data_IF_995659799094
#
_entry.id   IF_995659799094
#
_cell.length_a   1.000
_cell.length_b   1.000
_cell.length_c   1.000
_cell.angle_alpha   90.00
_cell.angle_beta   90.00
_cell.angle_gamma   90.00
#
_symmetry.space_group_name_H-M   'P 1'
#
loop_
_entity.id
_entity.type
_entity.pdbx_description
1 polymer ?
#
# COMPACT_ATOMS: atom_id res chain seq x y z
N UNK A 1 -18.46 -24.55 -39.02
CA UNK A 1 -19.51 -23.87 -37.78
C UNK A 1 -19.52 -23.84 -36.91
N UNK A 2 -18.88 -22.07 -36.50
CA UNK A 2 -18.78 -21.57 -35.22
C UNK A 2 -20.01 -20.60 -34.96
N UNK A 3 -20.69 -20.21 -34.12
CA UNK A 3 -21.74 -19.36 -33.22
C UNK A 3 -20.60 -18.74 -32.91
N UNK A 4 -20.72 -17.13 -33.26
CA UNK A 4 -20.18 -16.07 -32.54
C UNK A 4 -21.42 -15.77 -31.61
N UNK A 5 -20.84 -15.29 -30.45
CA UNK A 5 -21.91 -14.77 -29.43
C UNK A 5 -21.79 -13.17 -29.43
N UNK A 6 -22.47 -12.27 -30.31
CA UNK A 6 -22.52 -10.91 -30.19
C UNK A 6 -23.30 -10.37 -28.98
N UNK A 7 -22.23 -9.65 -27.64
CA UNK A 7 -22.59 -8.78 -26.80
C UNK A 7 -22.81 -7.62 -27.24
N UNK A 8 -24.37 -7.71 -26.93
CA UNK A 8 -25.15 -6.27 -26.59
C UNK A 8 -24.73 -5.35 -25.37
N UNK A 9 -24.78 -4.11 -25.45
CA UNK A 9 -24.03 -3.69 -24.46
C UNK A 9 -25.57 -2.88 -23.63
N UNK A 10 -25.46 -3.31 -22.42
CA UNK A 10 -26.87 -3.06 -21.62
C UNK A 10 -26.55 -1.10 -21.57
N UNK A 11 -28.15 -0.60 -21.63
CA UNK A 11 -27.84 1.06 -21.28
C UNK A 11 -27.24 1.30 -19.89
N UNK A 12 -26.86 2.48 -20.10
CA UNK A 12 -26.09 3.25 -18.45
C UNK A 12 -27.12 3.46 -18.03
N UNK A 13 -27.13 2.44 -16.69
CA UNK A 13 -28.04 2.80 -15.16
C UNK A 13 -28.37 4.66 -15.15
N UNK A 14 -29.83 5.03 -15.03
CA UNK A 14 -30.07 6.70 -14.51
C UNK A 14 -29.69 6.85 -13.26
N UNK A 15 -29.44 7.96 -13.13
CA UNK A 15 -29.24 8.13 -11.53
C UNK A 15 -30.22 7.98 -10.54
N UNK A 16 -31.17 8.13 -10.88
CA UNK A 16 -32.72 7.43 -10.60
C UNK A 16 -32.48 6.21 -9.87
N UNK A 17 -31.85 5.23 -10.47
CA UNK A 17 -31.72 4.13 -9.92
C UNK A 17 -30.17 4.02 -8.37
N UNK A 18 -29.90 4.60 -8.84
CA UNK A 18 -28.81 4.81 -7.63
C UNK A 18 -29.07 5.56 -6.11
N UNK A 19 -30.30 6.32 -6.46
CA UNK A 19 -30.94 6.77 -5.51
C UNK A 19 -32.11 5.97 -4.40
N UNK A 20 -32.51 5.00 -5.27
CA UNK A 20 -33.50 3.98 -4.91
C UNK A 20 -32.37 2.55 -4.36
N UNK A 21 -30.97 2.50 -4.75
CA UNK A 21 -30.68 1.64 -3.98
C UNK A 21 -29.77 1.76 -2.62
N UNK A 22 -29.58 3.22 -2.65
CA UNK A 22 -28.91 4.37 -1.10
C UNK A 22 -30.50 4.13 -0.07
N UNK A 23 -31.26 4.24 -0.69
CA UNK A 23 -32.68 4.18 -0.12
C UNK A 23 -32.67 2.98 0.64
N UNK A 24 -32.18 2.16 0.11
CA UNK A 24 -32.91 0.36 0.27
C UNK A 24 -32.14 0.47 1.51
N UNK A 25 -30.90 0.43 1.16
CA UNK A 25 -29.24 0.46 2.10
C UNK A 25 -29.64 0.78 3.32
N UNK A 26 -30.18 2.10 3.36
CA UNK A 26 -30.11 3.11 4.27
C UNK A 26 -31.59 2.73 5.32
N UNK A 27 -32.32 1.97 4.87
CA UNK A 27 -33.67 2.00 5.46
C UNK A 27 -33.37 0.16 6.47
N UNK A 28 -32.18 -0.09 5.60
CA UNK A 28 -31.83 -1.69 6.38
C UNK A 28 -31.12 -1.65 7.61
N UNK A 29 -30.28 -0.70 7.42
CA UNK A 29 -29.12 -0.44 7.98
C UNK A 29 -30.10 0.44 9.23
N UNK A 30 -30.79 1.19 9.33
CA UNK A 30 -31.69 1.96 10.41
C UNK A 30 -32.22 0.84 11.62
N UNK A 31 -33.33 -0.48 10.70
CA UNK A 31 -33.54 -1.17 11.50
C UNK A 31 -32.50 -1.93 12.36
N UNK A 32 -31.27 -2.10 12.05
CA UNK A 32 -30.65 -3.04 12.75
C UNK A 32 -29.68 -2.00 13.80
N UNK A 33 -29.83 -0.61 13.42
CA UNK A 33 -29.09 0.03 13.96
C UNK A 33 -30.14 0.71 15.53
N UNK A 34 -31.35 0.41 14.99
CA UNK A 34 -32.63 0.13 16.38
C UNK A 34 -32.49 -0.64 17.72
N UNK A 35 -31.93 -1.87 17.09
CA UNK A 35 -31.80 -2.57 18.26
C UNK A 35 -30.41 -2.18 18.99
N UNK A 36 -29.26 -1.89 18.67
CA UNK A 36 -27.94 -1.87 19.24
C UNK A 36 -28.26 -0.11 19.79
N UNK A 37 -29.10 0.78 20.05
CA UNK A 37 -29.28 1.64 20.67
C UNK A 37 -29.42 1.90 22.31
N UNK A 38 -29.47 0.54 23.05
CA UNK A 38 -29.40 0.76 24.32
C UNK A 38 -28.27 0.18 24.90
N UNK A 39 -27.47 1.59 25.27
CA UNK A 39 -26.62 1.33 26.70
C UNK A 39 -24.90 1.25 26.13
N UNK A 40 -24.41 2.16 25.64
CA UNK A 40 -22.81 2.09 26.01
C UNK A 40 -21.98 3.66 26.14
N UNK A 41 -21.86 4.01 27.44
CA UNK A 41 -20.47 4.94 27.26
C UNK A 41 -19.67 4.86 26.30
N UNK A 42 -18.94 5.31 25.79
CA UNK A 42 -17.46 5.70 25.20
C UNK A 42 -16.85 4.72 25.70
N UNK A 43 -16.58 4.21 24.80
CA UNK A 43 -15.18 3.44 25.33
C UNK A 43 -13.96 3.63 25.77
N UNK A 44 -13.21 3.74 26.69
CA UNK A 44 -11.59 4.32 26.50
C UNK A 44 -11.07 3.35 26.25
N UNK A 45 -10.07 3.76 25.40
CA UNK A 45 -8.41 2.94 25.22
C UNK A 45 -7.35 3.88 25.45
N UNK A 46 -6.16 3.42 25.36
CA UNK A 46 -5.05 4.30 25.96
C UNK A 46 -3.97 3.41 24.74
N UNK A 47 -3.14 4.92 24.52
CA UNK A 47 -2.09 4.43 23.90
C UNK A 47 -1.22 5.47 23.65
N UNK A 48 0.16 5.18 23.14
CA UNK A 48 1.09 6.86 23.21
C UNK A 48 0.85 7.50 24.74
N UNK A 49 0.74 6.89 25.60
CA UNK A 49 0.45 7.45 26.84
C UNK A 49 -0.98 8.82 27.34
N UNK A 50 -1.80 8.69 25.94
CA UNK A 50 -3.11 9.44 25.74
C UNK A 50 -3.79 8.35 25.78
N UNK A 51 -5.43 9.14 26.46
CA UNK A 51 -6.54 8.26 26.82
C UNK A 51 -7.30 8.71 25.34
N UNK A 52 -8.42 8.13 24.90
CA UNK A 52 -8.97 8.47 23.54
C UNK A 52 -10.25 7.65 23.90
N UNK A 53 -11.41 8.30 23.54
CA UNK A 53 -12.85 7.79 23.57
C UNK A 53 -13.05 7.14 21.64
N UNK A 54 -13.77 5.52 21.74
CA UNK A 54 -13.39 4.86 20.83
C UNK A 54 -15.42 4.92 20.60
N UNK A 55 -14.85 5.09 19.30
CA UNK A 55 -16.78 5.76 18.57
C UNK A 55 -17.31 3.88 18.57
N UNK A 56 -17.93 3.78 17.69
CA UNK A 56 -19.37 2.38 17.20
C UNK A 56 -18.20 2.07 16.32
N UNK A 57 -17.27 2.92 15.50
CA UNK A 57 -16.61 2.35 14.35
C UNK A 57 -15.58 1.53 14.75
N UNK A 58 -14.95 1.50 15.98
CA UNK A 58 -13.54 0.93 16.35
C UNK A 58 -14.08 -0.62 16.39
N UNK A 59 -15.36 -0.97 16.93
CA UNK A 59 -15.89 -2.10 17.08
C UNK A 59 -16.03 -2.47 15.92
N UNK A 60 -16.96 -2.10 15.03
CA UNK A 60 -17.54 -2.82 14.05
C UNK A 60 -16.42 -2.78 12.73
N UNK A 61 -15.09 -2.44 12.78
CA UNK A 61 -13.87 -2.71 12.03
C UNK A 61 -13.41 -4.06 12.61
N UNK A 62 -13.60 -4.36 13.67
CA UNK A 62 -13.25 -6.05 13.80
C UNK A 62 -13.77 -6.87 13.26
N UNK A 63 -15.46 -6.48 13.59
CA UNK A 63 -16.51 -7.63 12.76
C UNK A 63 -16.43 -7.42 11.01
N UNK A 64 -16.07 -6.28 10.68
CA UNK A 64 -15.82 -5.71 9.24
C UNK A 64 -14.93 -6.74 8.57
N UNK A 65 -13.58 -6.91 9.18
CA UNK A 65 -12.54 -7.59 8.73
C UNK A 65 -12.44 -8.77 8.72
N UNK A 66 -13.14 -9.31 9.91
CA UNK A 66 -13.82 -10.91 10.24
C UNK A 66 -14.62 -11.07 8.71
N UNK A 67 -15.81 -10.60 9.03
CA UNK A 67 -16.73 -10.81 7.55
C UNK A 67 -16.18 -10.83 6.40
N UNK A 68 -15.16 -9.72 6.25
CA UNK A 68 -14.66 -9.31 4.98
C UNK A 68 -13.91 -10.66 4.24
N UNK A 69 -12.87 -11.02 5.37
CA UNK A 69 -12.34 -12.38 4.96
C UNK A 69 -13.35 -13.99 5.13
N UNK A 70 -14.32 -13.32 5.34
CA UNK A 70 -14.98 -14.50 5.23
C UNK A 70 -15.78 -14.61 3.86
N UNK A 71 -16.06 -13.51 3.48
CA UNK A 71 -16.56 -13.74 2.37
C UNK A 71 -15.40 -13.88 0.55
N UNK A 72 -14.10 -13.92 1.35
CA UNK A 72 -12.45 -14.09 0.35
C UNK A 72 -12.70 -15.90 0.40
N UNK A 73 -12.81 -16.36 1.73
CA UNK A 73 -13.12 -17.84 2.10
C UNK A 73 -14.33 -18.90 1.46
N UNK A 74 -15.11 -18.04 1.25
CA UNK A 74 -16.48 -18.55 0.53
C UNK A 74 -16.66 -18.60 -1.15
N UNK A 75 -16.06 -17.66 -1.35
CA UNK A 75 -16.08 -17.38 -2.80
C UNK A 75 -14.60 -18.06 -2.95
N UNK A 76 -14.12 -18.40 -2.51
CA UNK A 76 -12.42 -19.23 -2.69
C UNK A 76 -13.37 -20.53 -2.60
N UNK A 77 -13.81 -21.09 -1.90
CA UNK A 77 -14.36 -22.35 -1.57
C UNK A 77 -15.53 -22.61 -2.75
N UNK A 78 -15.91 -22.03 -3.38
CA UNK A 78 -16.57 -21.90 -4.58
C UNK A 78 -18.33 -22.36 -3.99
N UNK A 79 -18.16 -21.49 -2.83
CA UNK A 79 -19.85 -21.33 -2.54
C UNK A 79 -20.44 -20.47 -3.12
N UNK A 80 -22.20 -21.11 -3.29
CA UNK A 80 -22.85 -19.94 -3.93
C UNK A 80 -23.23 -18.58 -3.60
N UNK A 81 -24.08 -17.76 -4.24
CA UNK A 81 -24.25 -16.31 -3.40
C UNK A 81 -25.50 -16.46 -3.07
N UNK A 82 -25.61 -15.24 -1.95
CA UNK A 82 -25.24 -14.65 -1.39
C UNK A 82 -24.09 -14.84 -0.54
N UNK A 83 -22.88 -14.40 -0.57
CA UNK A 83 -21.99 -14.82 0.01
C UNK A 83 -21.61 -14.03 1.84
N UNK A 84 -22.30 -13.02 2.16
CA UNK A 84 -22.34 -11.93 3.12
C UNK A 84 -24.41 -11.87 3.08
N UNK A 85 -24.61 -11.50 4.49
CA UNK A 85 -25.80 -11.48 5.06
C UNK A 85 -25.80 -9.65 5.36
N UNK A 86 -24.36 -9.15 4.88
CA UNK A 86 -24.30 -7.62 5.23
C UNK A 86 -24.64 -6.63 3.95
N UNK A 87 -25.61 -5.73 3.70
CA UNK A 87 -26.39 -5.44 2.86
C UNK A 87 -25.12 -4.58 2.40
N UNK A 88 -23.78 -3.75 2.83
CA UNK A 88 -23.39 -3.16 2.28
C UNK A 88 -22.21 -3.73 1.87
N UNK A 89 -21.58 -4.97 2.03
CA UNK A 89 -20.52 -5.66 2.16
C UNK A 89 -20.80 -6.19 0.49
N UNK A 90 -22.44 -6.43 0.42
CA UNK A 90 -22.71 -7.22 -0.40
C UNK A 90 -22.71 -5.96 -1.73
N UNK A 91 -23.41 -4.42 -1.76
CA UNK A 91 -23.59 -3.82 -2.50
C UNK A 91 -22.52 -3.03 -3.37
N UNK A 92 -20.83 -3.20 -2.53
CA UNK A 92 -20.10 -2.22 -2.86
C UNK A 92 -18.88 -3.01 -3.13
N UNK A 93 -17.65 -2.79 -4.09
CA UNK A 93 -16.51 -3.38 -3.96
C UNK A 93 -15.38 -2.85 -3.14
N UNK A 94 -15.13 -4.31 -2.45
CA UNK A 94 -14.11 -3.79 -1.21
C UNK A 94 -12.59 -4.50 -1.37
N UNK A 95 -11.59 -4.32 -1.04
CA UNK A 95 -10.39 -5.20 -0.86
C UNK A 95 -10.61 -5.93 -0.62
N UNK A 96 -9.70 -7.14 -0.63
CA UNK A 96 -9.40 -8.47 0.21
C UNK A 96 -8.72 -7.88 1.77
N UNK A 97 -8.90 -8.30 3.21
CA UNK A 97 -8.22 -8.21 4.21
C UNK A 97 -6.64 -8.20 3.95
N UNK A 98 -6.29 -9.14 3.49
CA UNK A 98 -4.66 -9.29 3.19
C UNK A 98 -4.81 -9.02 1.24
N UNK A 99 -3.70 -7.81 1.38
CA UNK A 99 -3.67 -7.53 0.30
C UNK A 99 -3.37 -7.88 -0.91
N UNK A 100 -2.22 -8.96 -0.78
CA UNK A 100 -1.72 -10.41 -1.57
C UNK A 100 -2.70 -10.88 -1.96
N UNK A 101 -3.96 -11.03 -1.67
CA UNK A 101 -5.27 -11.69 -2.23
C UNK A 101 -6.04 -10.87 -3.12
N UNK A 102 -5.63 -9.14 -2.81
CA UNK A 102 -6.33 -8.73 -4.56
C UNK A 102 -5.42 -9.08 -5.87
N UNK A 103 -7.09 -8.92 -6.52
CA UNK A 103 -6.98 -9.01 -7.98
C UNK A 103 -5.52 -9.33 -8.80
N UNK A 104 -5.12 -7.48 -8.34
CA UNK A 104 -4.27 -6.97 -8.67
C UNK A 104 -3.13 -7.72 -8.28
N UNK A 105 -2.94 -7.97 -6.88
CA UNK A 105 -1.40 -8.33 -6.53
C UNK A 105 -1.24 -9.65 -6.75
N UNK A 106 -2.41 -10.36 -7.12
CA UNK A 106 -2.06 -12.14 -7.34
C UNK A 106 -1.76 -12.31 -8.91
N UNK A 107 -1.93 -10.93 -10.11
CA UNK A 107 -1.52 -11.15 -11.22
C UNK A 107 0.23 -10.59 -11.13
N UNK A 108 0.39 -9.82 -10.20
CA UNK A 108 1.94 -9.58 -10.00
C UNK A 108 2.70 -10.81 -9.45
N UNK A 109 1.59 -11.39 -8.80
CA UNK A 109 2.84 -12.47 -8.05
C UNK A 109 3.00 -13.66 -9.19
N UNK A 110 2.22 -13.43 -9.94
CA UNK A 110 2.07 -15.11 -10.61
C UNK A 110 2.58 -14.73 -12.15
N UNK A 111 1.62 -13.53 -12.63
CA UNK A 111 2.50 -13.45 -14.11
C UNK A 111 3.71 -12.71 -14.32
N UNK A 112 4.35 -11.82 -13.10
CA UNK A 112 5.06 -10.36 -13.17
C UNK A 112 6.70 -11.61 -12.25
N UNK A 113 6.13 -11.67 -11.28
CA UNK A 113 7.34 -12.08 -10.22
C UNK A 113 7.89 -13.69 -10.72
N UNK A 114 6.98 -14.42 -10.64
CA UNK A 114 7.28 -16.14 -10.79
C UNK A 114 7.43 -16.43 -11.97
N UNK A 115 6.94 -15.64 -13.04
CA UNK A 115 7.68 -16.02 -14.84
C UNK A 115 9.03 -15.12 -14.97
N UNK A 116 9.62 -15.47 -15.81
CA UNK A 116 10.82 -14.69 -16.53
C UNK A 116 11.96 -15.30 -15.94
N UNK A 117 12.54 -14.39 -15.69
CA UNK A 117 14.65 -14.68 -14.98
C UNK A 117 13.84 -14.26 -13.51
N UNK A 118 14.63 -15.15 -12.71
CA UNK A 118 14.21 -14.71 -11.03
C UNK A 118 16.05 -14.35 -10.28
N UNK A 119 16.41 -14.24 -11.94
CA UNK A 119 17.88 -12.88 -11.10
C UNK A 119 17.20 -11.66 -10.63
N UNK A 120 17.52 -10.37 -9.90
CA UNK A 120 17.62 -9.62 -9.05
C UNK A 120 17.02 -8.68 -10.24
N UNK A 121 17.66 -8.14 -11.19
CA UNK A 121 17.78 -6.90 -11.57
C UNK A 121 16.71 -7.19 -12.89
N UNK A 122 16.32 -8.60 -13.49
CA UNK A 122 15.17 -8.85 -14.05
C UNK A 122 13.95 -8.62 -13.46
N UNK A 123 13.85 -9.42 -12.00
CA UNK A 123 12.43 -9.51 -11.42
C UNK A 123 12.34 -7.92 -10.77
N UNK A 124 13.28 -7.22 -10.35
CA UNK A 124 12.71 -6.07 -9.96
C UNK A 124 12.34 -4.72 -10.88
N UNK A 125 13.01 -5.47 -12.27
CA UNK A 125 12.41 -4.18 -13.27
C UNK A 125 11.47 -4.73 -13.96
N UNK A 126 10.93 -5.93 -14.16
CA UNK A 126 9.59 -6.26 -14.31
C UNK A 126 8.22 -5.79 -13.10
N UNK A 127 8.58 -5.47 -11.99
CA UNK A 127 8.06 -5.39 -10.65
C UNK A 127 7.77 -3.44 -10.53
N UNK A 128 8.59 -2.70 -10.94
CA UNK A 128 8.90 -1.70 -11.44
C UNK A 128 7.53 -1.37 -12.41
N UNK A 129 8.11 -2.02 -13.94
CA UNK A 129 7.39 -1.64 -14.91
C UNK A 129 5.90 -1.65 -14.42
N UNK A 130 5.15 -2.75 -14.17
CA UNK A 130 3.49 -3.44 -14.16
C UNK A 130 3.70 -2.46 -12.82
N UNK A 131 4.11 -1.80 -12.12
CA UNK A 131 3.49 -1.43 -10.65
C UNK A 131 3.50 -0.12 -11.29
N UNK A 132 4.47 0.54 -12.16
CA UNK A 132 3.99 1.95 -12.90
C UNK A 132 2.51 1.89 -13.50
N UNK A 133 2.71 1.09 -14.60
CA UNK A 133 1.02 1.04 -14.92
C UNK A 133 -0.15 1.03 -14.06
N UNK A 134 0.14 -0.03 -13.19
CA UNK A 134 -0.59 -0.75 -12.05
C UNK A 134 -2.11 -1.26 -12.74
N UNK A 135 -1.95 -1.85 -14.42
CA UNK A 135 -2.81 -2.45 -15.32
C UNK A 135 -2.57 -3.43 -15.95
N UNK A 136 -3.10 -5.01 -15.67
CA UNK A 136 -3.12 -5.75 -16.37
C UNK A 136 -3.04 -5.44 -18.11
N UNK A 137 -4.03 -5.17 -18.25
CA UNK A 137 -4.13 -5.03 -19.74
C UNK A 137 -2.91 -4.36 -20.71
N UNK A 138 -1.99 -3.45 -20.19
CA UNK A 138 -1.28 -2.68 -20.32
C UNK A 138 0.30 -3.40 -20.50
N UNK A 139 0.21 -4.51 -19.33
CA UNK A 139 1.40 -5.65 -19.21
C UNK A 139 0.72 -6.66 -20.21
N UNK A 140 -0.29 -7.52 -20.45
CA UNK A 140 -0.38 -8.13 -21.50
C UNK A 140 -0.22 -7.57 -22.97
N UNK A 141 -0.62 -6.51 -22.83
CA UNK A 141 -0.41 -5.55 -24.49
C UNK A 141 1.29 -5.19 -24.34
N UNK A 142 1.91 -5.42 -23.40
CA UNK A 142 3.74 -5.40 -23.85
C UNK A 142 4.11 -6.55 -24.13
N UNK A 143 3.66 -7.48 -23.17
CA UNK A 143 3.97 -9.18 -23.53
C UNK A 143 4.01 -9.45 -24.84
N UNK A 144 2.91 -9.15 -25.26
CA UNK A 144 2.21 -9.64 -26.68
C UNK A 144 2.96 -8.65 -27.87
N UNK A 145 3.45 -7.29 -28.09
CA UNK A 145 4.10 -7.02 -28.43
C UNK A 145 5.64 -6.89 -28.58
N UNK A 146 6.15 -7.31 -27.54
CA UNK A 146 7.69 -7.28 -27.23
C UNK A 146 8.06 -8.45 -27.06
N UNK A 147 7.70 -9.70 -27.06
CA UNK A 147 7.88 -11.06 -26.54
C UNK A 147 7.94 -11.01 -24.73
N UNK A 148 9.20 -11.71 -24.11
CA UNK A 148 9.70 -11.84 -22.95
C UNK A 148 10.13 -10.47 -22.47
N UNK A 149 9.57 -9.88 -21.23
CA UNK A 149 9.83 -8.43 -20.83
C UNK A 149 11.19 -9.09 -19.65
N UNK A 150 12.12 -8.30 -20.46
CA UNK A 150 13.42 -8.27 -19.67
C UNK A 150 13.92 -7.00 -19.38
N UNK A 151 14.93 -6.57 -18.50
CA UNK A 151 16.09 -5.72 -18.58
C UNK A 151 16.79 -5.59 -19.32
N UNK A 152 17.77 -6.45 -19.69
CA UNK A 152 18.14 -6.80 -20.77
C UNK A 152 18.04 -6.29 -22.36
N UNK A 153 17.17 -6.29 -22.51
CA UNK A 153 16.19 -5.88 -23.71
C UNK A 153 15.59 -4.45 -23.90
N UNK A 154 16.11 -3.89 -22.56
CA UNK A 154 14.55 -2.82 -22.65
C UNK A 154 15.19 -1.89 -23.74
N UNK A 155 14.52 -1.42 -24.55
CA UNK A 155 14.88 0.06 -25.08
C UNK A 155 13.38 1.27 -25.58
N UNK A 156 13.77 2.49 -25.02
CA UNK A 156 12.98 3.57 -24.52
C UNK A 156 11.80 3.60 -26.21
N UNK A 157 12.80 3.61 -27.16
CA UNK A 157 12.04 3.83 -28.18
C UNK A 157 11.12 2.76 -28.61
N UNK A 158 11.03 1.31 -28.54
CA UNK A 158 10.73 0.20 -28.71
C UNK A 158 9.51 0.43 -28.00
N UNK A 159 9.36 0.48 -26.44
CA UNK A 159 8.50 0.77 -25.45
C UNK A 159 7.83 1.80 -25.95
N UNK A 160 8.28 3.35 -26.53
CA UNK A 160 7.71 4.58 -26.80
C UNK A 160 6.82 3.74 -28.07
N UNK A 161 7.04 2.92 -29.12
CA UNK A 161 6.76 2.81 -30.09
C UNK A 161 4.92 1.84 -29.90
N UNK A 162 5.29 0.97 -29.07
CA UNK A 162 4.33 -0.14 -28.24
C UNK A 162 3.32 0.87 -27.34
N UNK A 163 3.77 1.38 -26.55
CA UNK A 163 2.74 2.03 -25.63
C UNK A 163 2.32 3.31 -26.21
N UNK A 164 2.73 3.54 -27.24
CA UNK A 164 1.56 4.99 -28.13
C UNK A 164 0.83 4.13 -29.50
N UNK A 165 0.77 2.86 -29.43
CA UNK A 165 -0.21 2.02 -30.39
C UNK A 165 -1.50 2.08 -29.42
N UNK A 166 -1.39 2.00 -28.01
CA UNK A 166 -2.30 1.37 -27.42
C UNK A 166 -3.84 2.19 -26.96
N UNK A 167 -5.23 1.77 -27.85
CA UNK A 167 -5.74 2.33 -27.56
C UNK A 167 -6.55 2.65 -26.43
N UNK A 168 -7.17 3.72 -25.60
CA UNK A 168 -7.20 4.00 -24.53
C UNK A 168 -6.13 4.38 -23.49
N UNK A 169 -6.44 4.30 -22.35
CA UNK A 169 -5.16 4.78 -21.09
C UNK A 169 -4.52 3.41 -21.34
N UNK A 170 -3.27 3.75 -20.97
CA UNK A 170 -2.37 2.95 -20.39
C UNK A 170 -2.23 3.03 -18.78
N UNK A 171 -2.63 3.91 -18.45
CA UNK A 171 -2.90 3.53 -16.47
C UNK A 171 -4.01 2.99 -16.17
N UNK A 172 -4.21 2.71 -14.72
CA UNK A 172 -5.23 2.24 -14.41
C UNK A 172 -5.36 3.53 -13.10
N UNK A 173 -6.69 3.41 -12.70
CA UNK A 173 -7.31 4.84 -12.30
C UNK A 173 -7.07 4.63 -10.90
N UNK A 174 -6.33 4.13 -10.11
CA UNK A 174 -6.39 3.65 -8.83
C UNK A 174 -4.72 3.71 -8.83
N UNK A 175 -4.11 3.93 -7.52
CA UNK A 175 -2.70 3.59 -7.03
C UNK A 175 -1.93 4.25 -8.18
N UNK A 176 -2.15 5.22 -8.70
CA UNK A 176 -1.37 5.96 -9.91
C UNK A 176 0.01 6.26 -9.56
N UNK A 177 1.67 5.91 -9.63
CA UNK A 177 2.27 6.20 -9.56
C UNK A 177 2.52 7.93 -9.95
N UNK A 178 2.65 8.62 -9.64
CA UNK A 178 3.10 10.27 -10.33
C UNK A 178 4.35 10.26 -10.85
N UNK A 179 4.06 10.47 -12.16
CA UNK A 179 4.97 10.78 -13.32
C UNK A 179 6.10 11.63 -12.27
N UNK A 180 7.57 11.51 -12.11
CA UNK A 180 8.27 12.90 -11.68
C UNK A 180 8.13 13.69 -13.08
N UNK A 181 7.12 14.15 -12.90
CA UNK A 181 6.33 15.81 -13.78
C UNK A 181 7.59 15.42 -15.32
N UNK A 182 8.20 16.62 -15.66
CA UNK A 182 8.80 16.98 -16.92
C UNK A 182 10.57 16.59 -16.23
N UNK A 183 11.01 16.38 -15.19
CA UNK A 183 12.34 16.03 -14.71
C UNK A 183 13.54 14.83 -15.80
N UNK A 184 12.00 14.25 -16.46
CA UNK A 184 12.94 14.20 -18.33
C UNK A 184 12.77 14.55 -19.32
N UNK A 185 11.80 15.56 -19.06
CA UNK A 185 11.40 16.82 -20.20
C UNK A 185 10.32 16.13 -21.60
N UNK A 186 9.76 14.73 -20.89
CA UNK A 186 8.57 14.30 -22.13
C UNK A 186 7.44 14.66 -21.50
N UNK A 187 6.80 15.33 -22.57
CA UNK A 187 4.93 15.58 -22.78
C UNK A 187 4.43 14.13 -22.19
N UNK A 188 4.53 12.76 -22.31
CA UNK A 188 4.42 11.76 -22.09
C UNK A 188 4.34 11.15 -20.93
N UNK A 189 3.44 11.30 -19.97
CA UNK A 189 4.23 10.81 -18.73
C UNK A 189 4.57 9.33 -18.64
N UNK A 190 4.45 8.44 -19.95
CA UNK A 190 4.70 6.97 -19.32
C UNK A 190 6.27 7.08 -19.92
N UNK A 191 6.43 7.59 -20.90
CA UNK A 191 8.20 8.33 -20.78
C UNK A 191 8.95 8.51 -19.87
N UNK A 192 8.56 9.76 -19.40
CA UNK A 192 8.83 9.98 -17.77
C UNK A 192 8.93 8.72 -16.64
N UNK A 193 7.79 7.90 -16.79
CA UNK A 193 8.44 6.98 -15.82
C UNK A 193 9.19 5.96 -16.73
N UNK A 194 9.24 5.58 -17.89
CA UNK A 194 10.55 4.85 -18.42
C UNK A 194 11.33 5.05 -17.91
N UNK A 195 11.83 6.54 -18.02
CA UNK A 195 13.06 6.81 -17.83
C UNK A 195 13.45 6.92 -16.41
N UNK A 196 12.28 6.97 -15.25
CA UNK A 196 12.91 6.44 -14.05
C UNK A 196 13.25 5.55 -13.78
N UNK A 197 12.20 4.83 -14.25
CA UNK A 197 12.57 3.14 -14.42
C UNK A 197 14.06 2.66 -14.76
N UNK A 198 14.26 2.95 -16.11
CA UNK A 198 15.75 3.06 -16.55
C UNK A 198 17.13 3.82 -15.11
N UNK A 199 16.44 4.48 -14.78
CA UNK A 199 17.48 5.38 -13.38
C UNK A 199 17.04 4.87 -12.03
N UNK A 200 16.52 4.11 -12.00
CA UNK A 200 16.43 3.02 -10.45
C UNK A 200 17.11 1.98 -11.20
N UNK A 201 17.26 1.34 -12.29
CA UNK A 201 17.75 0.41 -12.64
C UNK A 201 19.76 0.49 -12.91
N UNK A 202 19.60 1.43 -13.22
CA UNK A 202 21.31 2.22 -13.61
C UNK A 202 22.08 2.94 -12.17
N UNK A 203 21.60 2.77 -10.94
CA UNK A 203 21.47 3.64 -9.89
C UNK A 203 21.58 2.12 -9.18
N UNK A 204 21.40 1.04 -9.81
CA UNK A 204 21.41 -0.51 -8.73
C UNK A 204 20.90 -0.02 -7.61
N UNK A 205 19.87 0.80 -7.23
CA UNK A 205 18.57 0.21 -6.56
C UNK A 205 18.03 -0.60 -6.29
N UNK A 206 18.13 -1.79 -6.33
CA UNK A 206 17.78 -3.28 -6.28
C UNK A 206 18.74 -3.75 -5.05
N UNK A 207 20.05 -3.47 -5.41
CA UNK A 207 20.95 -4.38 -4.48
C UNK A 207 21.39 -2.98 -3.29
N UNK A 208 21.28 -1.90 -3.58
CA UNK A 208 20.82 -1.30 -2.04
C UNK A 208 19.92 -1.81 -1.01
N UNK A 209 18.40 -1.45 -1.83
CA UNK A 209 16.94 -2.19 -1.07
C UNK A 209 17.71 -3.26 -0.66
N UNK A 210 18.15 -4.58 -1.29
CA UNK A 210 18.65 -6.15 -0.68
C UNK A 210 19.08 -6.19 0.62
N UNK A 211 20.00 -4.84 0.71
CA UNK A 211 20.74 -4.98 1.72
C UNK A 211 19.76 -4.34 3.38
N UNK A 212 19.26 -3.76 2.49
CA UNK A 212 18.17 -2.71 3.98
C UNK A 212 17.37 -4.04 5.20
N UNK A 213 17.24 -3.61 5.99
CA UNK A 213 16.78 -4.66 7.29
C UNK A 213 15.26 -4.29 7.19
N UNK A 214 15.54 -3.36 7.03
CA UNK A 214 13.44 -2.49 7.44
C UNK A 214 12.96 -2.38 6.14
N UNK A 215 11.49 -2.61 6.25
CA UNK A 215 10.44 -1.77 5.43
C UNK A 215 10.84 -0.82 5.53
N UNK A 216 10.64 0.17 6.65
CA UNK A 216 10.79 1.77 6.62
C UNK A 216 11.73 2.01 6.17
N UNK A 217 13.15 1.74 5.92
CA UNK A 217 14.77 2.00 5.46
C UNK A 217 14.17 1.58 4.21
N UNK A 218 13.84 0.77 3.30
CA UNK A 218 13.35 0.62 1.81
C UNK A 218 12.81 1.03 1.44
N UNK A 219 11.71 2.08 2.27
CA UNK A 219 10.51 2.87 1.56
C UNK A 219 11.06 4.12 1.88
N UNK A 220 11.93 4.51 2.61
CA UNK A 220 12.90 5.91 3.32
C UNK A 220 13.61 5.97 1.89
N UNK A 221 14.73 5.08 1.53
CA UNK A 221 15.53 5.08 0.16
C UNK A 221 14.82 5.30 -0.95
N UNK A 222 13.61 4.05 -1.00
CA UNK A 222 13.25 4.55 -2.50
C UNK A 222 12.24 6.14 -2.73
N UNK A 223 11.61 6.79 -1.73
CA UNK A 223 11.26 7.67 -2.15
C UNK A 223 12.88 9.14 -1.85
N UNK A 224 13.45 8.57 -1.78
CA UNK A 224 14.82 9.01 -2.16
C UNK A 224 14.72 10.00 -3.46
N UNK A 225 15.06 11.24 -3.75
CA UNK A 225 15.27 12.15 -4.91
C UNK A 225 13.51 11.73 -5.64
N UNK A 226 12.74 11.95 -4.63
CA UNK A 226 11.42 12.12 -5.59
C UNK A 226 10.74 12.94 -4.76
N UNK A 227 11.00 12.97 -3.33
CA UNK A 227 10.26 13.88 -2.67
C UNK A 227 10.21 15.92 -2.51
N UNK A 228 11.64 15.90 -3.35
CA UNK A 228 11.72 17.12 -3.31
C UNK A 228 11.12 17.75 -4.77
N UNK A 229 10.93 16.72 -6.13
CA UNK A 229 10.42 16.97 -7.25
C UNK A 229 9.26 16.74 -7.60
N UNK A 230 8.74 15.83 -6.67
CA UNK A 230 7.74 14.98 -7.10
C UNK A 230 6.35 14.12 -6.66
N UNK A 231 5.47 14.92 -5.32
CA UNK A 231 4.00 14.06 -5.59
C UNK A 231 4.03 12.96 -4.87
N UNK A 232 2.94 12.50 -3.62
CA UNK A 232 2.93 12.20 -2.58
C UNK A 232 3.22 10.50 -2.12
N UNK A 233 4.35 10.40 -1.30
CA UNK A 233 4.60 8.78 -0.36
C UNK A 233 3.93 8.30 -0.50
N UNK A 234 2.65 7.75 -0.99
CA UNK A 234 1.65 6.86 -0.95
C UNK A 234 1.58 5.75 -2.13
N UNK A 235 2.11 6.19 -3.40
CA UNK A 235 2.75 5.00 -4.44
C UNK A 235 3.32 4.02 -4.35
N UNK A 236 4.76 4.50 -3.71
CA UNK A 236 5.93 3.93 -3.04
C UNK A 236 5.79 3.00 -2.05
N UNK A 237 4.78 3.13 -1.13
CA UNK A 237 4.50 1.69 -0.15
C UNK A 237 3.77 0.46 -1.00
N UNK A 238 2.79 1.30 -1.86
CA UNK A 238 2.52 0.12 -3.20
C UNK A 238 3.67 -0.75 -4.15
N UNK A 239 4.61 -0.41 -4.08
CA UNK A 239 5.70 -0.45 -5.11
C UNK A 239 7.09 -1.76 -4.29
N UNK A 240 6.94 -0.69 -2.90
CA UNK A 240 7.82 -1.39 -2.00
C UNK A 240 7.15 -3.03 -1.29
N UNK A 241 5.89 -2.96 -1.11
CA UNK A 241 5.26 -3.94 -0.97
C UNK A 241 5.10 -5.13 -2.11
N UNK A 242 4.77 -4.78 -3.37
CA UNK A 242 5.43 -6.19 -4.24
C UNK A 242 6.25 -6.31 -4.03
N UNK A 243 7.48 -5.49 -4.49
CA UNK A 243 8.57 -6.41 -4.01
C UNK A 243 9.19 -7.02 -2.72
N UNK A 244 8.74 -6.81 -2.04
CA UNK A 244 8.74 -7.39 -0.66
C UNK A 244 7.73 -9.05 -0.99
N UNK A 245 6.98 -9.25 -1.87
CA UNK A 245 6.42 -10.84 -2.76
C UNK A 245 7.80 -11.38 -3.21
N UNK A 246 8.71 -10.48 -3.60
CA UNK A 246 9.86 -10.99 -4.33
C UNK A 246 10.99 -11.59 -3.37
N UNK A 247 11.06 -13.28 -3.76
CA UNK A 247 12.13 -14.43 -2.57
C UNK A 247 13.53 -13.09 -2.53
N UNK A 248 13.95 -12.24 -3.23
CA UNK A 248 14.60 -11.60 -2.75
C UNK A 248 14.72 -10.60 -1.70
N UNK A 249 13.61 -10.13 -1.15
CA UNK A 249 13.43 -9.58 0.22
C UNK A 249 12.57 -10.19 0.84
N UNK A 250 12.64 -9.52 2.17
CA UNK A 250 12.18 -10.51 3.17
C UNK A 250 11.60 -9.57 4.79
N UNK A 251 11.55 -8.45 4.21
CA UNK A 251 11.22 -7.16 5.35
C UNK A 251 9.63 -7.50 6.42
N UNK A 252 9.84 -7.31 7.25
CA UNK A 252 8.46 -7.61 8.03
C UNK A 252 7.27 -6.27 8.33
N UNK A 253 6.26 -6.83 7.40
CA UNK A 253 5.28 -6.03 7.55
C UNK A 253 4.48 -6.06 8.58
N UNK A 254 4.67 -6.67 9.79
CA UNK A 254 4.45 -6.35 11.02
C UNK A 254 4.90 -5.06 12.10
N UNK A 255 6.06 -4.59 11.58
CA UNK A 255 7.10 -3.50 12.05
C UNK A 255 6.24 -2.14 11.85
N UNK A 256 6.49 -1.87 10.19
CA UNK A 256 6.02 -0.17 10.12
C UNK A 256 4.89 -0.25 9.53
N UNK A 257 3.93 0.73 8.84
CA UNK A 257 3.48 1.14 7.53
C UNK A 257 3.23 2.34 7.66
N UNK A 258 3.36 3.03 6.22
CA UNK A 258 3.30 4.40 5.72
C UNK A 258 1.49 4.94 6.10
N UNK A 259 1.17 5.38 6.74
CA UNK A 259 -0.20 5.73 6.92
C UNK A 259 -1.02 6.50 5.44
N UNK A 260 -1.95 5.67 5.43
CA UNK A 260 -2.90 5.66 4.18
C UNK A 260 -3.91 7.39 4.63
N UNK A 261 -4.15 7.79 3.71
CA UNK A 261 -5.06 9.08 3.97
C UNK A 261 -6.65 8.51 4.24
N UNK A 262 -6.85 7.01 3.51
CA UNK A 262 -8.19 6.66 4.01
C UNK A 262 -8.07 5.41 5.80
N UNK A 263 -6.99 5.45 5.98
CA UNK A 263 -6.95 4.65 7.65
C UNK A 263 -6.44 5.97 8.45
N UNK A 264 -5.88 6.82 7.87
CA UNK A 264 -5.91 8.17 8.79
C UNK A 264 -7.17 8.76 9.18
N UNK A 265 -7.99 8.39 7.82
CA UNK A 265 -9.28 9.27 8.02
C UNK A 265 -10.30 8.15 8.61
N UNK A 266 -10.15 7.03 8.81
CA UNK A 266 -10.98 5.94 9.37
C UNK A 266 -10.62 6.11 11.37
N UNK A 267 -9.11 6.18 11.35
CA UNK A 267 -9.03 6.37 12.93
C UNK A 267 -9.12 7.52 13.44
N UNK A 268 -9.53 9.12 13.05
CA UNK A 268 -9.95 10.42 12.99
C UNK A 268 -11.69 9.82 13.07
N UNK A 269 -12.13 8.72 12.52
CA UNK A 269 -13.58 8.62 12.74
C UNK A 269 -14.02 7.77 14.35
N UNK A 270 -12.49 6.74 14.28
CA UNK A 270 -12.58 5.58 15.51
C UNK A 270 -12.42 6.87 17.04
N UNK A 271 -11.55 7.47 16.89
CA UNK A 271 -11.01 8.01 18.16
C UNK A 271 -10.70 9.67 18.72
N UNK A 272 -12.04 10.27 17.13
CA UNK A 272 -12.15 11.63 17.36
C UNK A 272 -10.78 12.56 16.66
N UNK A 273 -10.86 13.60 16.57
CA UNK A 273 -9.54 14.59 16.40
C UNK A 273 -8.44 14.30 17.25
N UNK A 274 -8.13 14.41 18.37
CA UNK A 274 -7.47 14.07 19.30
C UNK A 274 -6.28 13.20 19.01
N UNK A 275 -6.53 12.16 18.23
CA UNK A 275 -5.56 11.25 17.98
C UNK A 275 -4.60 12.13 16.55
N UNK A 276 -5.02 12.97 15.88
CA UNK A 276 -3.75 13.67 14.83
C UNK A 276 -1.96 13.78 15.58
N UNK A 277 -1.45 13.00 14.56
CA UNK A 277 -0.19 13.02 15.56
C UNK A 277 0.34 11.37 15.99
N UNK A 278 -0.55 10.73 16.20
CA UNK A 278 -0.82 9.35 16.97
C UNK A 278 -1.47 8.28 16.19
N UNK A 279 -1.41 8.49 14.78
CA UNK A 279 -1.94 7.50 13.92
C UNK A 279 -1.01 6.49 13.86
N UNK A 280 -0.29 6.23 13.49
CA UNK A 280 1.08 4.85 13.81
C UNK A 280 0.50 4.31 14.70
N UNK A 281 0.51 5.45 16.04
CA UNK A 281 0.51 4.57 17.41
C UNK A 281 -0.61 3.58 17.99
N UNK A 282 -1.96 4.24 17.03
CA UNK A 282 -3.16 3.99 17.10
C UNK A 282 -3.33 2.40 16.33
N UNK A 283 -2.65 2.24 15.23
CA UNK A 283 -2.47 1.07 14.43
C UNK A 283 -1.65 0.32 14.81
N UNK A 284 -0.56 0.55 15.68
CA UNK A 284 0.09 -0.14 16.53
C UNK A 284 -0.52 -0.84 17.66
N UNK A 285 -1.31 0.08 18.03
CA UNK A 285 -2.32 -0.53 19.41
C UNK A 285 -3.64 -1.63 19.04
N UNK A 286 -4.16 -1.21 17.64
CA UNK A 286 -5.27 -2.23 17.11
C UNK A 286 -4.08 -3.57 16.80
N UNK A 287 -3.06 -3.63 16.27
CA UNK A 287 -2.62 -4.49 16.31
C UNK A 287 -1.82 -5.38 17.50
N UNK A 288 -1.45 -4.89 18.33
CA UNK A 288 -0.96 -5.52 19.74
C UNK A 288 -2.18 -6.09 20.40
N UNK A 289 -3.57 -5.61 20.03
CA UNK A 289 -4.32 -5.93 21.06
C UNK A 289 -5.59 -6.55 20.07
N UNK A 290 -5.22 -6.75 19.15
CA UNK A 290 -6.71 -7.26 18.00
C UNK A 290 -7.22 -8.61 18.53
N UNK A 291 -6.30 -9.66 18.82
CA UNK A 291 -6.97 -10.27 19.58
C UNK A 291 -8.25 -10.28 20.65
N UNK A 292 -7.37 -9.22 21.72
CA UNK A 292 -8.68 -8.98 23.08
C UNK A 292 -9.88 -8.24 22.68
N UNK A 293 -9.71 -7.37 21.26
CA UNK A 293 -10.35 -6.58 20.60
C UNK A 293 -11.82 -7.38 19.69
N UNK A 294 -11.09 -8.50 18.99
CA UNK A 294 -12.04 -9.41 18.47
C UNK A 294 -13.13 -10.39 19.07
N UNK A 295 -12.14 -10.74 20.50
CA UNK A 295 -12.85 -11.78 21.53
C UNK A 295 -14.16 -10.81 22.23
N UNK A 296 -13.59 -9.31 22.20
CA UNK A 296 -14.72 -8.30 22.52
C UNK A 296 -15.78 -8.19 21.79
N UNK A 297 -15.43 -7.64 20.69
CA UNK A 297 -16.66 -7.47 19.83
C UNK A 297 -17.35 -8.61 19.49
N UNK A 298 -17.31 -10.37 19.82
CA UNK A 298 -17.95 -11.23 19.26
C UNK A 298 -17.06 -11.66 18.19
N UNK A 299 -16.03 -11.79 17.93
CA UNK A 299 -15.91 -12.81 16.48
C UNK A 299 -15.30 -13.80 17.12
N UNK A 300 -15.96 -15.12 16.86
CA UNK A 300 -15.11 -16.48 17.02
C UNK A 300 -13.34 -16.45 16.75
N UNK A 301 -12.86 -17.24 17.49
CA UNK A 301 -11.37 -17.42 16.88
C UNK A 301 -11.21 -18.12 16.05
N UNK A 302 -12.34 -19.22 15.19
CA UNK A 302 -12.05 -19.70 13.87
C UNK A 302 -11.98 -18.46 13.17
N UNK A 303 -12.82 -17.21 12.95
CA UNK A 303 -13.23 -16.00 12.02
C UNK A 303 -12.24 -15.04 12.32
N UNK A 304 -11.26 -15.28 13.15
CA UNK A 304 -10.07 -13.79 13.50
C UNK A 304 -9.21 -14.00 11.77
N UNK A 305 -8.98 -13.16 10.93
CA UNK A 305 -8.53 -13.68 9.73
C UNK A 305 -6.97 -14.23 9.96
N UNK A 306 -7.06 -15.00 8.79
CA UNK A 306 -5.64 -16.05 8.51
C UNK A 306 -5.08 -16.17 7.05
N UNK A 307 -4.15 -15.31 7.06
CA UNK A 307 -3.62 -15.23 5.47
C UNK A 307 -3.84 -17.22 4.53
N UNK A 308 -2.90 -17.92 5.46
CA UNK A 308 -2.45 -19.51 5.08
C UNK A 308 -2.37 -20.00 6.61
N UNK A 309 -2.85 -21.57 6.43
CA UNK A 309 -2.42 -22.23 7.56
C UNK A 309 -1.32 -22.09 8.10
N UNK A 310 0.12 -21.99 7.88
CA UNK A 310 1.16 -21.97 8.04
C UNK A 310 1.64 -20.39 8.90
N UNK A 311 0.74 -19.30 9.02
CA UNK A 311 0.57 -18.17 9.46
C UNK A 311 -0.30 -18.16 10.75
N UNK A 312 0.05 -16.99 11.32
CA UNK A 312 -0.58 -17.06 12.72
C UNK A 312 -1.79 -16.33 12.33
N UNK A 313 -3.06 -16.62 12.71
CA UNK A 313 -4.42 -15.96 12.98
C UNK A 313 -3.81 -14.04 12.92
N UNK A 314 -4.34 -13.13 12.94
CA UNK A 314 -4.49 -11.89 12.93
C UNK A 314 -3.64 -11.07 11.54
N UNK A 315 -3.84 -9.60 11.71
CA UNK A 315 -3.28 -8.98 11.02
C UNK A 315 -1.79 -8.11 11.44
N UNK A 316 -1.04 -7.67 10.52
CA UNK A 316 -0.06 -7.15 10.34
C UNK A 316 -0.19 -6.08 10.28
N UNK A 317 0.53 -5.04 10.90
CA UNK A 317 0.24 -3.24 10.28
C UNK A 317 0.46 -3.14 8.85
N UNK A 318 0.84 -3.60 7.96
CA UNK A 318 0.32 -3.47 6.55
C UNK A 318 -1.10 -4.08 5.83
N UNK A 319 -2.05 -5.36 6.96
CA UNK A 319 -3.20 -5.54 6.99
C UNK A 319 -3.65 -4.70 7.58
N UNK A 320 -3.65 -4.13 8.36
CA UNK A 320 -4.50 -2.69 9.78
C UNK A 320 -4.88 -1.60 8.55
N UNK A 321 -3.40 -1.43 8.28
CA UNK A 321 -3.63 -0.05 7.10
C UNK A 321 -4.43 -0.29 6.60
N UNK A 322 -4.37 -1.31 5.26
CA UNK A 322 -5.00 -1.46 4.35
C UNK A 322 -6.45 -1.69 4.21
N UNK A 323 -7.12 -2.53 5.61
CA UNK A 323 -8.26 -2.73 5.75
C UNK A 323 -8.69 -1.32 6.70
N UNK A 324 -8.24 -0.85 7.48
CA UNK A 324 -8.71 0.50 7.93
C UNK A 324 -9.05 1.65 6.44
N UNK A 325 -8.00 1.65 5.74
CA UNK A 325 -9.02 2.35 4.22
C UNK A 325 -10.35 1.96 3.57
N UNK A 326 -10.40 0.55 3.81
CA UNK A 326 -11.84 -0.34 3.15
C UNK A 326 -12.88 0.01 4.48
N UNK A 327 -12.53 -0.22 5.77
CA UNK A 327 -13.62 0.51 6.84
C UNK A 327 -13.76 1.92 7.15
N UNK A 328 -12.94 2.73 6.24
CA UNK A 328 -13.70 4.59 6.45
C UNK A 328 -14.22 4.18 5.45
N UNK A 329 -14.04 3.26 4.01
CA UNK A 329 -15.29 3.19 2.63
C UNK A 329 -16.38 2.87 3.52
N UNK A 330 -16.81 1.41 3.93
CA UNK A 330 -17.75 0.77 4.91
C UNK A 330 -18.53 1.64 5.90
N UNK A 331 -17.82 2.54 6.33
CA UNK A 331 -18.21 3.36 7.15
C UNK A 331 -19.16 4.77 6.65
N UNK A 332 -19.00 5.26 5.53
CA UNK A 332 -19.64 6.26 4.54
C UNK A 332 -21.32 5.71 4.71
N UNK A 333 -21.22 4.70 4.37
CA UNK A 333 -22.60 3.86 4.16
C UNK A 333 -23.37 3.57 5.69
N UNK A 334 -22.61 3.09 6.53
CA UNK A 334 -23.06 2.18 8.00
C UNK A 334 -22.95 3.41 8.77
N UNK A 335 -22.61 4.63 8.94
CA UNK A 335 -22.18 5.58 10.29
C UNK A 335 -22.17 6.53 9.04
N UNK A 336 -23.15 7.36 8.37
CA UNK A 336 -23.70 8.59 7.61
C UNK A 336 -23.07 9.93 8.77
N UNK A 337 -23.79 9.79 9.90
CA UNK A 337 -23.14 11.11 10.60
C UNK A 337 -21.19 11.27 11.35
N UNK A 338 -20.48 9.73 10.75
CA UNK A 338 -19.31 10.02 11.36
C UNK A 338 -18.91 10.66 9.65
N UNK A 339 -18.98 11.93 9.78
CA UNK A 339 -18.82 12.69 8.81
C UNK A 339 -16.65 12.37 8.19
N UNK A 340 -16.53 12.38 7.19
CA UNK A 340 -15.46 12.53 6.71
C UNK A 340 -15.34 13.24 5.14
N UNK A 341 -14.02 13.42 4.85
CA UNK A 341 -13.19 14.08 3.55
C UNK A 341 -14.63 13.49 2.08
N UNK A 342 -14.54 12.37 1.96
CA UNK A 342 -15.59 11.49 1.52
C UNK A 342 -16.62 10.98 1.78
N UNK A 343 -17.71 10.99 1.26
CA UNK A 343 -19.32 10.91 1.08
C UNK A 343 -19.85 9.30 0.99
N UNK A 344 -19.35 9.14 -0.58
CA UNK A 344 -19.85 7.94 -1.30
C UNK A 344 -18.81 7.45 -1.20
N UNK A 345 -19.25 6.07 -0.51
CA UNK A 345 -18.64 4.56 -0.74
C UNK A 345 -18.37 3.75 -1.76
N UNK A 346 -19.09 4.14 -2.80
CA UNK A 346 -18.21 3.95 -4.78
C UNK A 346 -19.23 3.47 -5.92
N UNK A 347 -19.14 3.06 -6.72
CA UNK A 347 -20.09 2.55 -7.52
C UNK A 347 -20.65 1.00 -6.90
N UNK A 348 -21.82 0.18 -7.36
CA UNK A 348 -22.26 -0.93 -7.29
C UNK A 348 -21.28 -1.71 -7.40
N UNK A 349 -21.54 -2.97 -6.51
CA UNK A 349 -20.43 -3.86 -7.21
C UNK A 349 -20.95 -4.79 -8.68
N UNK A 350 -20.07 -5.31 -9.03
CA UNK A 350 -20.67 -6.09 -10.14
C UNK A 350 -19.56 -7.43 -10.26
N UNK A 351 -20.53 -8.36 -10.04
CA UNK A 351 -19.56 -9.98 -9.92
C UNK A 351 -19.32 -9.96 -10.90
N UNK A 352 -18.00 -10.20 -11.42
CA UNK A 352 -17.15 -10.87 -11.82
C UNK A 352 -17.02 -12.59 -12.04
N UNK A 353 -17.37 -13.18 -12.46
CA UNK A 353 -17.23 -14.63 -13.28
C UNK A 353 -15.31 -14.84 -13.08
N UNK A 354 -14.36 -14.46 -12.64
CA UNK A 354 -13.18 -14.87 -12.78
C UNK A 354 -13.28 -15.41 -11.19
N UNK A 355 -12.14 -16.79 -11.41
CA UNK A 355 -11.92 -17.59 -10.51
C UNK A 355 -11.03 -16.71 -9.44
N UNK A 356 -11.51 -16.96 -8.05
CA UNK A 356 -10.56 -16.64 -7.10
C UNK A 356 -9.55 -17.76 -6.73
N UNK A 357 -8.22 -16.68 -6.69
CA UNK A 357 -6.66 -17.24 -6.64
C UNK A 357 -6.07 -16.62 -5.12
N UNK A 358 -5.73 -18.46 -4.42
CA UNK A 358 -5.00 -17.68 -3.07
C UNK A 358 -3.72 -18.15 -3.85
N UNK A 359 -2.30 -17.49 -3.94
CA UNK A 359 -1.08 -17.81 -4.57
C UNK A 359 -0.69 -16.82 -2.99
N UNK A 360 0.54 -17.23 -2.24
CA UNK A 360 0.94 -16.91 -1.16
C UNK A 360 2.60 -16.62 -1.71
N UNK A 361 3.57 -15.78 -1.56
CA UNK A 361 4.55 -16.02 -2.06
C UNK A 361 5.46 -16.65 -0.95
N UNK A 362 6.53 -17.42 -1.83
CA UNK A 362 6.77 -18.47 -1.36
C UNK A 362 7.95 -18.45 0.01
N UNK A 363 8.48 -17.57 -0.03
CA UNK A 363 9.21 -16.89 0.77
C UNK A 363 8.96 -16.22 2.24
N UNK A 364 7.58 -16.55 1.97
CA UNK A 364 6.14 -16.06 3.78
C UNK A 364 5.97 -17.21 4.06
N UNK A 365 6.13 -18.57 3.40
CA UNK A 365 5.34 -19.52 3.84
C UNK A 365 6.10 -20.16 5.19
N UNK A 366 7.65 -19.46 5.21
CA UNK A 366 8.47 -19.67 6.12
C UNK A 366 8.39 -18.85 7.72
N UNK A 367 8.42 -19.29 8.71
CA UNK A 367 8.05 -18.10 10.16
C UNK A 367 8.88 -16.94 9.78
N UNK A 368 8.07 -15.71 9.77
CA UNK A 368 8.26 -14.71 9.41
C UNK A 368 9.71 -14.46 11.12
N UNK A 369 10.79 -14.16 10.28
CA UNK A 369 12.13 -13.48 10.86
C UNK A 369 11.87 -12.81 11.92
N UNK A 370 11.79 -13.16 13.43
CA UNK A 370 11.62 -12.72 14.88
C UNK A 370 12.31 -10.85 14.93
N UNK A 371 11.52 -10.44 15.15
CA UNK A 371 11.77 -8.80 15.14
C UNK A 371 12.99 -9.20 15.93
N UNK A 372 14.03 -8.42 15.00
CA UNK A 372 15.31 -7.93 15.64
C UNK A 372 15.31 -7.93 17.49
N UNK A 373 15.90 -8.17 18.19
CA UNK A 373 16.03 -8.09 19.36
C UNK A 373 16.92 -6.64 19.41
N UNK A 374 16.79 -5.25 20.02
CA UNK A 374 17.13 -4.45 20.02
C UNK A 374 18.29 -3.90 21.10
N UNK A 375 19.22 -3.36 21.23
CA UNK A 375 20.31 -3.40 22.47
C UNK A 375 19.97 -2.23 23.22
N UNK A 376 19.16 -1.06 22.61
CA UNK A 376 19.00 0.04 22.98
C UNK A 376 20.12 0.70 24.21
N UNK A 377 21.22 0.94 23.54
CA UNK A 377 22.58 1.31 24.76
C UNK A 377 21.95 2.87 25.57
N UNK A 378 22.30 2.66 26.24
CA UNK A 378 22.22 4.03 27.62
C UNK A 378 22.89 5.71 26.34
N UNK A 379 22.15 6.42 26.90
CA UNK A 379 23.20 8.02 26.36
C UNK A 379 24.40 8.15 26.47
N UNK A 380 25.47 8.43 25.50
CA UNK A 380 26.77 8.54 25.63
C UNK A 380 27.03 9.91 26.43
N UNK A 381 26.04 10.82 27.36
CA UNK A 381 26.45 11.80 28.42
C UNK A 381 25.19 12.23 28.53
N UNK A 382 25.76 12.99 29.90
CA UNK A 382 24.71 13.75 30.85
C UNK A 382 23.48 14.15 30.13
N UNK A 383 23.54 15.08 28.78
CA UNK A 383 22.41 15.58 27.61
C UNK A 383 21.63 14.47 26.98
N UNK A 384 21.55 13.32 27.73
CA UNK A 384 20.84 12.54 26.63
C UNK A 384 21.11 12.39 24.98
N UNK A 385 22.26 12.42 24.75
CA UNK A 385 23.31 12.41 23.76
C UNK A 385 22.86 10.71 23.08
N UNK A 386 22.32 10.44 22.13
CA UNK A 386 22.41 9.24 21.00
C UNK A 386 23.10 9.17 20.05
N UNK A 387 23.89 7.85 19.63
CA UNK A 387 24.05 7.68 18.59
C UNK A 387 23.49 7.33 17.45
N UNK A 388 23.23 8.49 16.19
CA UNK A 388 22.54 7.99 14.92
C UNK A 388 23.15 6.83 14.46
N UNK A 389 22.30 5.72 13.56
CA UNK A 389 22.61 4.36 12.53
C UNK A 389 22.91 5.36 10.98
N UNK A 390 21.83 6.02 10.79
CA UNK A 390 21.44 6.15 9.74
C UNK A 390 20.40 7.30 9.49
N UNK A 391 20.39 7.76 8.48
CA UNK A 391 19.26 8.70 8.06
C UNK A 391 18.05 7.96 7.19
N UNK A 392 16.97 7.71 7.84
CA UNK A 392 15.52 6.82 7.24
C UNK A 392 15.46 7.55 5.80
N UNK A 393 14.61 8.95 6.05
CA UNK A 393 14.29 9.40 5.45
C UNK A 393 14.30 11.13 5.69
N UNK A 394 14.47 12.21 4.59
CA UNK A 394 14.17 12.92 4.54
C UNK A 394 12.99 13.89 4.93
N UNK A 395 12.03 14.50 5.72
CA UNK A 395 11.19 14.31 5.69
C UNK A 395 10.49 16.38 4.79
N UNK A 396 11.64 16.91 5.42
CA UNK A 396 11.88 18.50 4.98
C UNK A 396 13.23 19.05 5.11
N UNK A 397 13.38 19.65 3.88
CA UNK A 397 14.91 20.38 3.79
C UNK A 397 15.57 20.38 4.98
N UNK A 398 16.64 20.03 5.74
CA UNK A 398 17.38 19.82 6.61
C UNK A 398 16.32 19.24 8.00
N UNK A 399 15.68 18.60 7.68
CA UNK A 399 14.89 17.59 8.76
C UNK A 399 14.57 16.42 8.35
N UNK A 400 15.22 15.56 8.96
CA UNK A 400 15.91 14.22 9.09
C UNK A 400 14.96 12.92 9.82
N UNK A 401 14.31 11.96 9.18
CA UNK A 401 14.17 11.06 10.34
C UNK A 401 15.58 10.06 9.94
N UNK A 402 15.83 9.75 11.62
CA UNK A 402 16.82 9.15 11.97
C UNK A 402 16.48 7.97 12.50
N UNK A 403 17.45 7.20 12.24
CA UNK A 403 17.33 5.56 13.10
C UNK A 403 18.55 5.58 14.41
N UNK A 404 17.89 5.42 15.59
CA UNK A 404 19.45 5.48 16.79
C UNK A 404 19.97 3.91 16.55
N UNK A 405 21.20 4.15 16.94
CA UNK A 405 21.89 2.98 16.93
C UNK A 405 21.42 2.12 17.88
N UNK A 406 21.09 0.87 17.41
CA UNK A 406 20.75 -0.26 18.22
C UNK A 406 19.24 0.00 18.76
N UNK A 407 18.58 0.35 17.97
CA UNK A 407 17.11 0.69 18.00
C UNK A 407 15.89 0.40 16.82
N UNK A 408 15.35 0.44 17.00
CA UNK A 408 13.92 -0.14 16.02
C UNK A 408 13.37 0.83 15.28
N UNK A 409 12.73 0.98 14.22
CA UNK A 409 12.07 1.69 13.34
C UNK A 409 10.39 2.35 14.26
N UNK A 410 10.41 1.69 15.47
CA UNK A 410 9.25 2.31 15.74
C UNK A 410 9.96 3.49 16.58
N UNK A 411 10.88 3.65 17.49
CA UNK A 411 12.38 4.56 17.93
C UNK A 411 12.43 5.56 17.03
N UNK A 412 12.53 5.97 16.17
CA UNK A 412 12.74 7.08 14.81
C UNK A 412 12.53 8.29 15.33
N UNK A 413 12.88 9.45 15.23
CA UNK A 413 12.99 10.83 15.39
C UNK A 413 12.83 11.85 14.60
N UNK A 414 12.33 12.57 14.59
CA UNK A 414 12.79 13.73 13.23
C UNK A 414 13.84 14.46 14.09
N UNK A 415 14.73 14.94 13.52
CA UNK A 415 15.82 15.80 13.95
C UNK A 415 16.34 16.68 12.71
N UNK A 416 16.85 18.15 13.28
CA UNK A 416 16.61 19.12 12.51
C UNK A 416 18.35 18.71 12.48
N UNK A 417 18.63 19.70 11.04
CA UNK A 417 20.26 19.03 10.68
C UNK A 417 20.89 20.10 11.59
N UNK A 418 20.82 21.05 12.36
CA UNK A 418 21.35 21.97 13.13
C UNK A 418 21.20 21.21 14.76
N UNK A 419 20.33 20.00 15.08
CA UNK A 419 20.81 19.28 16.08
C UNK A 419 21.10 18.25 15.86
N UNK A 420 22.42 17.65 14.84
CA UNK A 420 22.94 16.48 14.22
C UNK A 420 24.41 17.31 15.16
N UNK A 421 25.46 16.47 15.87
CA UNK A 421 26.33 16.80 16.44
C UNK A 421 27.74 16.41 14.87
N UNK A 422 28.72 17.06 15.06
CA UNK A 422 29.81 17.16 14.24
C UNK A 422 30.05 15.77 13.39
N UNK A 423 29.83 14.51 14.73
CA UNK A 423 30.25 13.29 14.38
C UNK A 423 28.47 12.53 13.25
N UNK A 424 27.67 13.30 13.53
CA UNK A 424 26.58 13.06 13.00
C UNK A 424 26.65 13.75 11.61
N UNK A 425 27.41 14.60 10.90
CA UNK A 425 27.44 15.56 9.64
C UNK A 425 27.65 14.57 8.48
N UNK A 426 28.39 13.88 8.54
CA UNK A 426 29.18 12.87 7.51
C UNK A 426 28.29 12.22 7.06
N UNK A 427 26.91 11.47 7.82
CA UNK A 427 25.49 10.89 7.76
C UNK A 427 25.06 11.78 6.58
N UNK A 428 24.47 13.16 6.91
CA UNK A 428 24.24 14.49 6.00
C UNK A 428 24.93 14.60 4.65
N UNK A 429 26.36 14.43 5.21
CA UNK A 429 26.99 14.73 3.61
C UNK A 429 26.84 13.72 2.39
N UNK A 430 27.00 12.44 3.05
CA UNK A 430 26.33 11.17 2.73
C UNK A 430 24.94 11.19 1.70
N UNK A 431 24.12 11.46 2.75
CA UNK A 431 22.74 11.83 2.26
C UNK A 431 22.57 12.42 0.83
N UNK A 432 22.96 13.46 0.45
CA UNK A 432 23.34 14.70 0.42
C UNK A 432 23.54 14.55 -1.16
N UNK A 433 25.21 13.51 -0.96
CA UNK A 433 25.56 13.03 -1.92
C UNK A 433 24.89 11.84 -2.82
N UNK A 434 24.24 11.69 -2.15
CA UNK A 434 23.28 10.41 -2.55
C UNK A 434 22.13 11.24 -3.50
N UNK A 435 21.60 12.37 -3.26
CA UNK A 435 20.28 13.24 -3.78
C UNK A 435 21.34 13.82 -5.03
N UNK A 436 22.65 14.16 -4.62
CA UNK A 436 23.52 14.90 -6.17
C UNK A 436 23.72 13.52 -6.99
N UNK A 437 23.92 12.07 -6.64
CA UNK A 437 23.71 11.46 -7.82
C UNK A 437 22.98 11.24 -8.72
N UNK A 438 21.84 11.07 -7.80
CA UNK A 438 20.43 10.93 -8.39
C UNK A 438 20.03 12.13 -9.36
N UNK A 439 20.42 13.08 -9.19
CA UNK A 439 20.03 14.42 -10.14
C UNK A 439 21.00 14.44 -11.12
N UNK A 440 22.32 14.48 -10.84
CA UNK A 440 23.21 13.71 -12.17
C UNK A 440 22.53 13.00 -13.07
N UNK A 441 22.34 11.81 -12.40
CA UNK A 441 22.02 10.07 -13.30
C UNK A 441 20.30 11.02 -14.15
N UNK A 442 19.43 11.93 -13.60
CA UNK A 442 18.50 12.55 -14.62
C UNK A 442 18.97 13.45 -15.28
N UNK A 443 20.00 14.45 -15.14
CA UNK A 443 20.77 15.21 -16.17
C UNK A 443 20.83 14.57 -17.94
N UNK A 444 21.87 13.12 -16.89
CA UNK A 444 22.47 12.31 -17.92
C UNK A 444 21.87 12.35 -19.13
N UNK A 445 20.49 11.14 -18.22
CA UNK A 445 19.29 11.24 -19.52
C UNK A 445 18.65 12.05 -20.15
N UNK A 446 18.92 13.44 -19.70
CA UNK A 446 18.29 14.58 -20.53
C UNK A 446 19.04 14.65 -21.76
N UNK A 447 19.99 14.14 -21.15
CA UNK A 447 21.02 14.57 -22.20
C UNK A 447 21.41 13.80 -23.63
N UNK A 448 21.33 12.99 -23.19
CA UNK A 448 21.51 11.40 -24.11
C UNK A 448 19.99 11.41 -24.95
N UNK A 449 18.68 12.05 -24.26
CA UNK A 449 17.89 11.91 -24.98
C UNK A 449 17.58 12.81 -26.14
N UNK A 450 18.11 14.20 -25.84
CA UNK A 450 18.71 15.76 -26.78
C UNK A 450 19.26 14.78 -27.91
N UNK A 451 20.22 14.02 -27.80
CA UNK A 451 21.32 14.05 -28.57
C UNK A 451 20.75 13.23 -29.73
N UNK A 452 19.94 11.92 -28.92
CA UNK A 452 19.25 11.44 -30.02
C UNK A 452 17.67 11.87 -31.20
N UNK A 453 17.70 12.82 -30.35
CA UNK A 453 15.96 13.76 -31.28
C UNK A 453 16.99 14.46 -32.19
N UNK A 454 18.38 14.92 -32.17
CA UNK A 454 18.99 16.02 -32.99
C UNK A 454 19.62 15.14 -34.59
N UNK A 455 19.43 13.52 -33.96
CA UNK A 455 20.06 12.96 -35.26
C UNK A 455 18.69 12.12 -35.49
#
# INVERSE_FOLDING_TARGET
MAKIYEHTPSPPRTSKQYHRSLASVRSLCSAQLRKIKRSRRSEKVKFDGVEFAASELFSTYFQFVAERHQIFLRRYDGQPQPWTDDPILAAYPFTNVFRVLDRNSQYILQNVIQKGSQDLHEAFFRVLLFRTFNKIETWEFLEENLGAITWKDFNLQTYDRVLSSVDGAVYNSVYIMPAPGRAFGFDRNYLNHLRLIDLMMAEKLADELQQMKHLKDAHGRLTLGVNEIFTPVLDFFRLILDLNMMPHFNWSEDEWVAVGPGSKSCLHKMFGSDVAGHEEAAMRFIRDEQFKYFKKYGVDTVEIPRLCPERRPGLTMVDIEHSLCECEKYSRARFPELKGKRVRVGLPYVAKDLPVTLVIPTNWLTCPLSSPQYSQPPPLDDNDTYEVSHIVKEKVTGHYIVRWLGWGPTDDTVVSEANLSEGSMELVAQWKKMKQKIADGIEKRCKQDREIRTQ
#
